data_IF_584894359135
#
_entry.id   IF_584894359135
#
_cell.length_a   1.000
_cell.length_b   1.000
_cell.length_c   1.000
_cell.angle_alpha   90.00
_cell.angle_beta   90.00
_cell.angle_gamma   90.00
#
_symmetry.space_group_name_H-M   'P 1'
#
loop_
_entity.id
_entity.type
_entity.pdbx_description
1 polymer ?
#
# COMPACT_ATOMS: atom_id res chain seq x y z
N UNK A 1 -2.47 15.56 13.35
CA UNK A 1 -4.03 15.14 13.20
C UNK A 1 -4.34 14.05 13.24
N UNK A 2 -6.05 13.83 13.79
CA UNK A 2 -6.64 12.47 13.57
C UNK A 2 -6.82 11.96 12.59
N UNK A 3 -7.44 10.56 11.98
CA UNK A 3 -7.79 9.61 10.57
C UNK A 3 -9.02 10.52 10.99
N UNK A 4 -10.04 10.83 11.97
CA UNK A 4 -11.27 11.25 11.51
C UNK A 4 -11.46 12.35 11.08
N UNK A 5 -10.72 13.70 11.90
CA UNK A 5 -10.38 14.92 11.60
C UNK A 5 -9.95 15.06 9.37
N UNK A 6 -8.99 14.45 9.78
CA UNK A 6 -8.62 13.57 7.53
C UNK A 6 -10.10 13.83 6.50
N UNK A 7 -10.65 12.74 7.17
CA UNK A 7 -11.62 12.02 6.77
C UNK A 7 -12.54 13.49 6.37
N UNK A 8 -12.83 14.27 7.37
CA UNK A 8 -14.02 15.26 7.48
C UNK A 8 -13.54 16.38 6.68
N UNK A 9 -12.36 16.89 6.74
CA UNK A 9 -11.31 17.87 5.14
C UNK A 9 -11.45 17.50 3.87
N UNK A 10 -11.50 15.87 4.22
CA UNK A 10 -11.62 14.99 2.70
C UNK A 10 -13.18 15.60 1.75
N UNK A 11 -13.69 15.83 2.83
CA UNK A 11 -15.14 15.83 2.20
C UNK A 11 -15.29 17.33 1.36
N UNK A 12 -14.36 18.08 1.65
CA UNK A 12 -14.74 19.52 1.21
C UNK A 12 -13.22 20.09 0.76
N UNK A 13 -12.32 18.99 0.70
CA UNK A 13 -10.92 19.63 0.02
C UNK A 13 -10.59 18.20 -0.70
N UNK A 14 -9.36 18.76 -1.16
CA UNK A 14 -8.86 17.37 -1.84
C UNK A 14 -7.69 16.77 -0.90
N UNK A 15 -7.08 15.64 -0.98
CA UNK A 15 -6.19 14.87 -0.21
C UNK A 15 -4.64 15.50 -0.59
N UNK A 16 -4.35 15.97 -1.51
CA UNK A 16 -3.44 17.20 -2.14
C UNK A 16 -3.12 18.52 -1.21
N UNK A 17 -4.34 19.03 -1.13
CA UNK A 17 -3.95 19.97 -0.45
C UNK A 17 -4.16 19.97 1.29
N UNK A 18 -4.88 18.96 2.16
CA UNK A 18 -4.88 18.59 3.06
C UNK A 18 -3.35 17.87 2.96
N UNK A 19 -2.48 17.44 2.66
CA UNK A 19 -1.20 16.74 2.82
C UNK A 19 -0.19 17.76 3.07
N UNK A 20 -0.41 18.72 2.13
CA UNK A 20 0.47 20.18 2.62
C UNK A 20 -0.18 20.91 3.36
N UNK A 21 -1.18 20.93 3.88
CA UNK A 21 -1.32 21.82 5.68
C UNK A 21 -0.44 21.67 6.33
N UNK A 22 -0.15 22.85 7.31
CA UNK A 22 1.31 23.16 8.31
C UNK A 22 0.80 21.97 9.73
N UNK A 23 -0.30 21.59 9.83
CA UNK A 23 -1.25 20.78 11.17
C UNK A 23 -1.12 19.10 10.40
N UNK A 24 -0.71 18.73 8.56
CA UNK A 24 -0.08 17.14 8.44
C UNK A 24 1.01 17.12 7.49
N UNK A 25 1.13 18.01 7.27
CA UNK A 25 2.63 17.85 6.64
C UNK A 25 3.30 16.80 6.05
N UNK A 26 2.72 16.26 5.48
CA UNK A 26 3.33 15.11 4.26
C UNK A 26 2.28 15.15 3.25
N UNK A 27 3.12 14.28 2.03
CA UNK A 27 3.40 13.92 0.75
C UNK A 27 1.83 13.15 0.76
N UNK A 28 1.31 13.72 -0.33
CA UNK A 28 -0.04 13.21 -0.93
C UNK A 28 -0.26 11.64 -0.85
N UNK A 29 0.71 11.10 -1.53
CA UNK A 29 0.94 9.54 -1.63
C UNK A 29 1.26 8.51 0.06
N UNK A 30 1.77 9.80 0.58
CA UNK A 30 1.94 8.92 2.22
C UNK A 30 0.91 8.92 3.14
N UNK A 31 -0.36 9.93 2.74
CA UNK A 31 -1.23 10.26 3.21
C UNK A 31 -2.29 8.92 2.93
N UNK A 32 -2.50 8.59 1.69
CA UNK A 32 -3.18 8.05 0.63
C UNK A 32 -2.64 6.05 1.38
N UNK A 33 -1.33 6.32 1.51
CA UNK A 33 -0.71 5.00 2.35
C UNK A 33 -1.37 4.79 3.81
N UNK A 34 -1.15 5.95 4.51
CA UNK A 34 -1.48 6.20 5.89
C UNK A 34 -2.86 5.41 6.31
N UNK A 35 -3.72 5.79 5.23
CA UNK A 35 -5.18 5.84 5.38
C UNK A 35 -5.44 4.18 4.88
N UNK A 36 -4.88 3.42 4.20
CA UNK A 36 -4.95 2.58 3.64
C UNK A 36 -4.31 1.61 4.62
N UNK A 37 -3.10 1.81 5.47
CA UNK A 37 -2.71 1.07 6.65
C UNK A 37 -3.46 1.17 7.81
N UNK A 38 -4.36 2.32 7.65
CA UNK A 38 -5.32 2.62 8.83
C UNK A 38 -6.75 1.86 8.52
N UNK A 39 -6.89 0.78 7.50
CA UNK A 39 -7.91 -0.38 6.95
C UNK A 39 -9.37 0.76 6.33
N UNK A 40 -8.14 1.99 5.49
CA UNK A 40 -9.46 2.96 5.02
C UNK A 40 -8.92 2.32 3.66
N UNK A 41 -10.26 1.89 2.67
CA UNK A 41 -10.06 1.71 1.13
C UNK A 41 -10.46 2.97 0.59
N UNK A 42 -9.78 3.61 -0.96
CA UNK A 42 -10.88 4.49 -1.50
C UNK A 42 -11.60 3.98 -2.69
N UNK A 43 -12.43 4.14 -2.63
CA UNK A 43 -13.60 3.44 -4.32
C UNK A 43 -13.93 4.28 -5.06
N UNK A 44 -13.91 4.31 -6.30
CA UNK A 44 -13.90 5.02 -7.15
C UNK A 44 -15.08 4.64 -8.17
N UNK A 45 -15.78 3.38 -7.53
CA UNK A 45 -16.78 3.07 -8.25
C UNK A 45 -17.98 3.12 -7.65
N UNK A 46 -19.53 3.51 -7.65
CA UNK A 46 -20.36 3.82 -6.85
C UNK A 46 -20.16 5.11 -6.63
N UNK A 47 -20.63 5.20 -5.11
CA UNK A 47 -20.43 6.72 -4.38
C UNK A 47 -18.99 6.69 -4.02
N UNK A 48 -18.19 7.62 -4.48
CA UNK A 48 -16.73 7.92 -4.29
C UNK A 48 -16.12 8.54 -2.67
N UNK A 49 -15.28 7.69 -2.10
CA UNK A 49 -15.34 7.82 -1.16
C UNK A 49 -13.93 7.05 -0.81
N UNK A 50 -13.87 7.87 1.01
CA UNK A 50 -12.96 6.51 1.83
C UNK A 50 -13.72 5.77 2.74
N UNK A 51 -13.46 4.37 2.97
CA UNK A 51 -14.72 3.82 3.30
C UNK A 51 -14.02 2.96 4.30
N UNK A 52 -14.62 2.00 5.74
CA UNK A 52 -13.56 1.60 6.09
C UNK A 52 -13.35 0.33 5.78
N UNK A 53 -12.77 -0.64 5.80
CA UNK A 53 -12.77 -1.86 5.62
C UNK A 53 -11.35 -2.70 6.40
N UNK A 54 -11.15 -2.28 7.32
CA UNK A 54 -10.45 -3.12 8.39
C UNK A 54 -11.04 -3.90 9.36
N UNK A 55 -10.15 -4.60 10.64
CA UNK A 55 -10.78 -5.29 11.62
C UNK A 55 -10.98 -4.06 12.76
N UNK A 56 -11.88 -4.96 13.57
CA UNK A 56 -12.15 -3.55 14.55
C UNK A 56 -12.83 -2.59 14.72
N UNK A 57 -13.07 -1.12 15.83
CA UNK A 57 -13.84 -0.84 15.89
C UNK A 57 -13.15 0.80 14.89
N UNK A 58 -14.19 1.08 14.23
CA UNK A 58 -13.84 2.57 13.29
C UNK A 58 -13.70 3.52 13.82
N UNK A 59 -14.28 3.87 15.25
CA UNK A 59 -14.32 5.20 16.20
C UNK A 59 -13.11 4.73 16.76
N UNK A 60 -12.64 3.95 17.09
CA UNK A 60 -10.93 3.98 17.76
C UNK A 60 -9.81 4.26 16.75
N UNK A 61 -10.41 3.74 15.37
CA UNK A 61 -9.12 4.01 14.17
C UNK A 61 -9.36 5.69 13.99
N UNK A 62 -10.26 5.80 13.80
CA UNK A 62 -10.95 7.21 13.81
C UNK A 62 -10.11 8.58 14.86
N UNK A 63 -9.68 8.19 16.02
CA UNK A 63 -9.16 8.60 17.06
C UNK A 63 -7.59 8.90 16.91
N UNK A 64 -6.91 7.89 16.16
CA UNK A 64 -5.33 7.24 16.11
C UNK A 64 -5.33 8.61 15.08
N UNK A 65 -3.40 9.15 15.55
CA UNK A 65 -2.58 9.95 14.54
C UNK A 65 -2.16 9.41 13.26
N UNK A 66 -2.72 10.28 12.06
CA UNK A 66 -2.38 9.49 10.93
C UNK A 66 -0.90 9.48 10.52
N UNK A 67 -0.01 9.80 11.24
CA UNK A 67 1.41 9.61 11.19
C UNK A 67 1.83 8.16 11.91
N UNK A 68 0.90 7.77 12.94
CA UNK A 68 1.54 6.36 13.13
C UNK A 68 1.38 5.58 11.90
N UNK A 69 0.62 5.51 10.77
CA UNK A 69 0.20 4.47 10.13
C UNK A 69 1.12 5.40 8.61
N UNK A 70 1.74 6.53 8.61
CA UNK A 70 2.46 7.78 7.70
C UNK A 70 4.23 6.97 7.45
N UNK A 71 4.49 6.11 8.40
CA UNK A 71 5.84 4.83 8.06
C UNK A 71 6.08 4.68 6.68
N UNK A 72 7.71 4.93 6.20
CA UNK A 72 8.00 4.27 5.14
C UNK A 72 8.12 3.23 5.02
N UNK A 73 8.78 2.64 5.92
CA UNK A 73 9.11 0.76 6.67
C UNK A 73 7.99 -0.10 7.04
N UNK A 74 8.13 -0.94 6.52
CA UNK A 74 7.46 -2.17 6.22
C UNK A 74 5.92 -1.85 7.15
N UNK A 75 4.88 -2.54 6.53
CA UNK A 75 3.59 -2.59 6.90
C UNK A 75 2.98 -3.15 8.06
N UNK A 76 3.38 -2.84 9.01
CA UNK A 76 2.99 -3.97 9.98
C UNK A 76 1.13 -4.17 9.76
N UNK A 77 1.06 -5.32 8.81
CA UNK A 77 -0.24 -6.02 8.87
C UNK A 77 -0.53 -6.25 10.56
N UNK A 78 -1.36 -5.54 10.87
CA UNK A 78 -2.90 -6.17 11.58
C UNK A 78 -3.52 -7.10 10.96
N UNK A 79 -3.03 -8.01 10.47
CA UNK A 79 -4.20 -9.10 9.81
C UNK A 79 -3.77 -10.67 10.51
N UNK A 80 -5.13 -10.32 11.29
CA UNK A 80 -5.65 -11.35 12.30
C UNK A 80 -6.29 -12.22 11.50
N UNK A 81 -5.62 -13.38 10.03
CA UNK A 81 -6.47 -14.15 9.70
C UNK A 81 -7.04 -14.87 10.64
N UNK A 82 -8.03 -15.45 11.07
CA UNK A 82 -9.33 -16.08 11.19
C UNK A 82 -10.15 -16.19 10.19
N UNK A 83 -9.82 -16.68 9.36
CA UNK A 83 -10.84 -17.32 8.00
C UNK A 83 -10.83 -18.61 7.68
N UNK A 84 -11.57 -19.31 8.14
CA UNK A 84 -11.33 -20.90 8.32
C UNK A 84 -11.09 -21.65 6.85
N UNK A 85 -9.91 -21.58 6.72
CA UNK A 85 -9.49 -22.55 5.41
C UNK A 85 -10.07 -24.14 5.04
N UNK A 86 -11.12 -23.99 4.44
CA UNK A 86 -11.19 -25.68 3.87
C UNK A 86 -10.59 -25.74 2.22
N UNK A 87 -10.03 -26.71 2.21
CA UNK A 87 -8.89 -27.18 1.65
C UNK A 87 -9.11 -26.98 0.13
N UNK A 88 -8.85 -26.61 -0.73
CA UNK A 88 -8.72 -26.60 -2.08
C UNK A 88 -7.30 -27.51 -2.71
N UNK A 89 -7.49 -28.15 -3.27
CA UNK A 89 -6.85 -29.00 -3.71
C UNK A 89 -5.85 -28.82 -4.76
N UNK A 90 -4.60 -29.16 -4.70
CA UNK A 90 -3.28 -29.13 -5.26
C UNK A 90 -3.66 -29.77 -6.37
N UNK A 91 -3.58 -29.36 -7.91
CA UNK A 91 -2.65 -29.95 -8.98
C UNK A 91 -2.60 -29.22 -9.62
N UNK A 92 -1.70 -28.36 -10.31
CA UNK A 92 -0.10 -28.62 -11.41
C UNK A 92 0.98 -27.80 -11.62
N UNK A 93 2.05 -28.29 -11.10
CA UNK A 93 3.42 -28.26 -11.81
C UNK A 93 3.38 -27.60 -12.60
N UNK A 94 4.40 -26.96 -12.20
CA UNK A 94 6.30 -27.19 -13.01
C UNK A 94 7.09 -25.55 -12.29
N UNK A 95 7.75 -26.64 -11.94
CA UNK A 95 9.29 -25.86 -11.04
C UNK A 95 10.51 -25.66 -12.12
N UNK A 96 11.22 -24.32 -12.20
CA UNK A 96 12.33 -24.71 -12.70
C UNK A 96 13.49 -23.94 -11.61
N UNK A 97 13.69 -24.49 -10.79
CA UNK A 97 15.38 -24.04 -9.82
C UNK A 97 16.67 -24.97 -10.72
N UNK A 98 17.39 -23.94 -10.33
CA UNK A 98 18.78 -24.18 -11.10
C UNK A 98 19.10 -24.51 -12.58
N UNK A 99 20.28 -23.64 -13.10
CA UNK A 99 21.74 -24.37 -12.42
C UNK A 99 22.57 -23.06 -13.22
N UNK A 100 23.57 -23.05 -11.93
CA UNK A 100 24.64 -21.78 -12.60
C UNK A 100 25.84 -22.13 -13.38
N UNK A 101 26.12 -22.29 -14.06
CA UNK A 101 27.61 -22.01 -15.15
C UNK A 101 28.41 -21.16 -15.56
N UNK A 102 29.31 -20.74 -14.77
CA UNK A 102 30.20 -19.45 -15.73
C UNK A 102 30.95 -20.45 -16.68
N UNK A 103 31.60 -19.73 -17.86
CA UNK A 103 32.87 -19.88 -18.91
C UNK A 103 33.19 -18.42 -19.52
N UNK A 104 34.09 -18.21 -19.23
CA UNK A 104 35.01 -17.37 -19.61
C UNK A 104 35.29 -17.36 -21.27
N UNK A 105 35.42 -16.40 -22.01
CA UNK A 105 36.24 -15.65 -23.52
C UNK A 105 35.33 -15.81 -24.64
N UNK A 106 35.22 -14.71 -25.57
CA UNK A 106 36.18 -14.03 -26.34
C UNK A 106 35.59 -12.77 -26.79
N UNK A 107 36.71 -12.09 -27.05
CA UNK A 107 36.93 -11.08 -28.01
C UNK A 107 36.56 -11.23 -29.00
N UNK A 108 35.90 -10.09 -29.79
CA UNK A 108 36.34 -9.48 -31.13
C UNK A 108 35.81 -8.47 -31.72
N UNK A 109 36.09 -7.28 -31.94
CA UNK A 109 35.85 -6.05 -32.48
C UNK A 109 35.30 -5.93 -33.90
N UNK A 110 34.38 -4.55 -33.95
CA UNK A 110 34.46 -4.55 -35.64
C UNK A 110 33.52 -2.98 -35.42
N UNK A 111 33.92 -2.22 -36.05
CA UNK A 111 33.00 -0.34 -35.86
C UNK A 111 31.54 -0.76 -37.12
N UNK A 112 31.17 0.56 -36.66
CA UNK A 112 29.83 0.59 -37.44
C UNK A 112 30.34 1.05 -39.28
N UNK A 113 29.18 0.47 -39.87
CA UNK A 113 29.37 0.85 -41.37
C UNK A 113 29.17 2.00 -41.57
N UNK A 114 30.10 2.69 -42.73
CA UNK A 114 29.12 4.01 -44.01
C UNK A 114 28.94 2.98 -44.67
#
# INVERSE_FOLDING_TARGET
MKIGEILELIKTDTPANIAKRADVHISEKLLRKALNKAGYEYRNSGEKGWYFVGEGDEETVQEQLIYDFATAGKAKANVSTNVNKEPINDTNQRSNVGIKHGKEQVKQANEPTL
#
